data_IF_365320889580
#
_entry.id   IF_365320889580
#
_cell.length_a   1.000
_cell.length_b   1.000
_cell.length_c   1.000
_cell.angle_alpha   90.00
_cell.angle_beta   90.00
_cell.angle_gamma   90.00
#
_symmetry.space_group_name_H-M   'P 1'
#
loop_
_entity.id
_entity.type
_entity.pdbx_description
1 polymer ?
#
# COMPACT_ATOMS: atom_id res chain seq x y z
N UNK A 1 -31.51 -2.36 -17.14
CA UNK A 1 -32.01 -1.53 -16.39
C UNK A 1 -30.55 -2.61 -15.02
N UNK A 2 -29.64 -2.12 -14.41
CA UNK A 2 -28.74 -2.60 -13.46
C UNK A 2 -28.97 -2.12 -12.41
N UNK A 3 -29.46 -3.33 -11.54
CA UNK A 3 -29.70 -3.58 -10.25
C UNK A 3 -29.42 -2.56 -9.21
N UNK A 4 -29.73 -1.96 -8.63
CA UNK A 4 -28.94 -1.00 -7.96
C UNK A 4 -28.46 -1.40 -6.36
N UNK A 5 -29.42 -2.47 -6.20
CA UNK A 5 -29.21 -3.24 -4.60
C UNK A 5 -30.36 -2.45 -3.62
N UNK A 6 -30.86 -1.50 -3.94
CA UNK A 6 -31.94 -0.85 -3.05
C UNK A 6 -33.55 -1.56 -3.29
N UNK A 7 -33.63 -2.49 -4.09
CA UNK A 7 -35.04 -3.34 -4.65
C UNK A 7 -34.85 -4.66 -4.50
N UNK A 8 -33.50 -5.28 -4.89
CA UNK A 8 -33.56 -6.49 -4.95
C UNK A 8 -31.86 -7.18 -4.84
N UNK A 9 -31.46 -7.86 -4.38
CA UNK A 9 -30.20 -8.61 -4.09
C UNK A 9 -29.99 -9.18 -5.14
N UNK A 10 -30.15 -9.64 -6.43
CA UNK A 10 -29.38 -9.50 -7.63
C UNK A 10 -28.03 -10.95 -6.77
N UNK A 11 -28.15 -12.04 -6.07
CA UNK A 11 -26.99 -12.45 -5.87
C UNK A 11 -26.48 -13.60 -7.35
N UNK A 12 -25.51 -13.11 -7.88
CA UNK A 12 -25.19 -14.32 -8.92
C UNK A 12 -25.02 -15.77 -8.45
N UNK A 13 -25.45 -16.10 -8.90
CA UNK A 13 -24.99 -17.96 -8.66
C UNK A 13 -23.96 -18.25 -8.71
N UNK A 14 -22.90 -18.90 -7.77
CA UNK A 14 -21.90 -19.52 -7.54
C UNK A 14 -22.40 -20.72 -8.25
N UNK A 15 -21.52 -20.68 -9.71
CA UNK A 15 -21.15 -21.90 -10.07
C UNK A 15 -20.26 -22.66 -9.72
N UNK A 16 -20.05 -23.78 -8.39
CA UNK A 16 -19.32 -24.64 -7.69
C UNK A 16 -18.92 -23.96 -6.63
N UNK A 17 -18.06 -24.61 -5.82
CA UNK A 17 -17.26 -23.96 -4.52
C UNK A 17 -15.70 -23.30 -4.95
N UNK A 18 -15.66 -22.26 -4.44
CA UNK A 18 -14.56 -21.59 -4.57
C UNK A 18 -12.96 -21.89 -3.80
N UNK A 19 -11.90 -22.09 -4.67
CA UNK A 19 -11.19 -22.80 -3.72
C UNK A 19 -10.84 -22.22 -2.34
N UNK A 20 -10.06 -23.17 -1.64
CA UNK A 20 -9.71 -22.57 -0.37
C UNK A 20 -8.44 -22.28 -0.67
N UNK A 21 -7.82 -20.94 0.03
CA UNK A 21 -6.31 -20.69 0.43
C UNK A 21 -6.08 -20.48 1.81
N UNK A 22 -5.19 -21.51 2.44
CA UNK A 22 -4.48 -21.74 3.48
C UNK A 22 -3.86 -20.32 4.27
N UNK A 23 -4.30 -19.63 4.97
CA UNK A 23 -3.64 -18.05 4.57
C UNK A 23 -2.77 -18.32 6.62
N UNK A 24 -1.24 -17.93 6.13
CA UNK A 24 -0.37 -18.02 7.55
C UNK A 24 0.26 -16.75 7.47
N UNK A 25 -0.52 -15.58 8.94
CA UNK A 25 0.05 -14.28 8.95
C UNK A 25 1.55 -14.37 9.95
N UNK A 26 2.18 -13.51 9.66
CA UNK A 26 3.21 -13.04 10.48
C UNK A 26 2.95 -11.39 10.86
N UNK A 27 3.09 -11.51 12.10
CA UNK A 27 2.35 -10.06 13.09
C UNK A 27 0.88 -9.55 12.92
N UNK A 28 0.90 -9.49 14.89
CA UNK A 28 -0.80 -9.67 15.28
C UNK A 28 -0.90 -8.41 15.62
N UNK A 29 -0.20 -6.79 15.12
CA UNK A 29 -0.28 -5.76 15.89
C UNK A 29 -1.38 -5.06 14.81
N UNK A 30 -1.18 -4.15 14.59
CA UNK A 30 -2.02 -2.87 13.55
C UNK A 30 -2.18 -3.57 11.85
N UNK A 31 -0.96 -3.68 11.52
CA UNK A 31 -1.56 -4.44 9.91
C UNK A 31 -2.17 -5.96 10.02
N UNK A 32 -1.36 -6.81 10.95
CA UNK A 32 -2.27 -8.23 10.97
C UNK A 32 -3.55 -8.44 11.09
N UNK A 33 -4.45 -7.37 12.36
CA UNK A 33 -5.82 -6.62 12.23
C UNK A 33 -6.28 -6.53 11.16
N UNK A 34 -5.11 -5.69 10.26
CA UNK A 34 -6.35 -4.79 9.14
C UNK A 34 -6.59 -6.31 7.74
N UNK A 35 -5.05 -6.85 7.94
CA UNK A 35 -5.42 -8.18 7.12
C UNK A 35 -6.26 -8.88 7.02
N UNK A 36 -6.02 -9.81 8.35
CA UNK A 36 -7.17 -10.39 9.12
C UNK A 36 -8.70 -10.54 8.87
N UNK A 37 -8.85 -9.05 9.34
CA UNK A 37 -10.52 -8.49 9.12
C UNK A 37 -10.48 -8.16 7.61
N UNK A 38 -10.11 -7.95 6.60
CA UNK A 38 -10.16 -8.07 4.95
C UNK A 38 -9.98 -10.01 4.36
N UNK A 39 -9.32 -10.59 5.37
CA UNK A 39 -9.95 -11.92 4.67
C UNK A 39 -11.16 -12.32 5.49
N UNK A 40 -11.48 -12.13 6.32
CA UNK A 40 -12.64 -12.53 6.95
C UNK A 40 -13.66 -11.72 6.16
N UNK A 41 -13.90 -10.47 5.86
CA UNK A 41 -14.52 -9.87 4.64
C UNK A 41 -15.05 -10.79 3.36
N UNK A 42 -14.19 -11.00 2.72
CA UNK A 42 -13.87 -10.91 1.61
C UNK A 42 -14.26 -11.89 1.37
N UNK A 43 -14.78 -13.09 1.44
CA UNK A 43 -16.26 -14.52 0.88
C UNK A 43 -17.13 -13.93 0.99
N UNK A 44 -17.76 -13.27 1.73
CA UNK A 44 -19.62 -12.79 1.29
C UNK A 44 -18.97 -11.07 0.76
N UNK A 45 -18.31 -10.41 0.56
CA UNK A 45 -18.53 -9.08 0.74
C UNK A 45 -18.06 -9.45 -1.53
N UNK A 46 -16.72 -9.60 -1.65
CA UNK A 46 -16.87 -10.16 -2.71
C UNK A 46 -17.26 -11.49 -3.54
N UNK A 47 -18.49 -11.58 -3.69
CA UNK A 47 -19.00 -12.82 -4.23
C UNK A 47 -19.57 -12.60 -5.35
N UNK A 48 -19.68 -13.98 -6.29
CA UNK A 48 -19.46 -15.10 -5.83
C UNK A 48 -17.85 -14.61 -5.62
N UNK A 49 -17.17 -15.28 -4.59
CA UNK A 49 -15.39 -15.10 -4.22
C UNK A 49 -14.86 -16.02 -4.93
N UNK A 50 -13.65 -15.70 -5.45
CA UNK A 50 -12.44 -15.73 -5.91
C UNK A 50 -11.31 -17.14 -5.57
N UNK A 51 -11.81 -16.66 -4.48
CA UNK A 51 -11.18 -18.45 -3.32
C UNK A 51 -11.87 -17.59 -1.93
N UNK A 52 -11.46 -18.79 -0.97
CA UNK A 52 -11.83 -18.65 0.28
C UNK A 52 -10.43 -18.60 1.16
N UNK A 53 -10.35 -17.61 2.12
CA UNK A 53 -9.34 -17.53 2.51
C UNK A 53 -9.37 -18.21 3.74
N UNK A 54 -8.64 -19.58 4.22
CA UNK A 54 -8.88 -20.06 5.55
C UNK A 54 -7.66 -19.29 6.50
N UNK A 55 -8.26 -19.00 7.68
CA UNK A 55 -7.11 -18.17 8.68
C UNK A 55 -6.65 -19.34 8.94
N UNK A 56 -5.14 -20.07 8.75
CA UNK A 56 -4.72 -21.24 9.24
C UNK A 56 -4.01 -20.99 10.63
N UNK A 57 -2.56 -20.18 10.58
CA UNK A 57 -1.80 -19.77 11.61
C UNK A 57 -1.52 -18.25 11.65
N UNK A 58 -1.42 -17.86 12.71
CA UNK A 58 -0.65 -16.94 12.80
C UNK A 58 0.89 -16.82 13.81
N UNK A 59 1.67 -16.10 13.32
CA UNK A 59 3.41 -15.89 14.40
C UNK A 59 3.72 -14.77 15.02
N UNK A 60 4.38 -14.63 16.04
CA UNK A 60 4.61 -13.57 16.86
C UNK A 60 5.48 -13.58 17.87
N UNK A 61 6.27 -12.85 18.36
CA UNK A 61 7.23 -13.63 18.80
C UNK A 61 6.87 -13.49 20.41
N UNK A 62 5.83 -13.04 21.15
CA UNK A 62 5.47 -13.22 22.57
C UNK A 62 3.72 -14.13 22.52
N UNK A 63 4.46 -14.89 23.09
CA UNK A 63 3.39 -15.99 23.14
C UNK A 63 2.24 -15.80 24.01
N UNK A 64 1.59 -15.29 24.95
CA UNK A 64 0.80 -14.63 25.12
C UNK A 64 -0.31 -13.76 24.55
N UNK A 65 0.51 -13.17 23.36
CA UNK A 65 -0.08 -12.07 22.46
C UNK A 65 -0.34 -12.60 21.50
N UNK A 66 0.41 -13.56 20.77
CA UNK A 66 -0.06 -14.23 19.47
C UNK A 66 -1.21 -15.51 19.85
N UNK A 67 -1.02 -15.67 20.96
CA UNK A 67 -2.12 -16.93 21.17
C UNK A 67 -3.74 -16.03 21.23
N UNK A 68 -3.67 -15.10 22.33
CA UNK A 68 -4.77 -13.91 22.41
C UNK A 68 -5.39 -13.50 20.27
N UNK A 69 -4.16 -12.80 20.06
CA UNK A 69 -4.33 -12.77 18.49
C UNK A 69 -5.38 -13.77 17.60
N UNK A 70 -4.41 -15.08 17.55
CA UNK A 70 -4.93 -16.03 17.25
C UNK A 70 -6.52 -16.46 17.55
N UNK A 71 -6.95 -16.52 18.76
CA UNK A 71 -8.40 -16.34 19.67
C UNK A 71 -9.07 -15.60 18.78
N UNK A 72 -8.87 -13.72 18.84
CA UNK A 72 -9.10 -12.85 18.59
C UNK A 72 -9.97 -12.87 17.17
N UNK A 73 -9.19 -12.85 16.10
CA UNK A 73 -8.61 -13.02 14.65
C UNK A 73 -9.59 -14.48 14.16
N UNK A 74 -9.42 -15.77 14.92
CA UNK A 74 -9.86 -16.79 14.19
C UNK A 74 -8.86 -17.56 13.70
N UNK A 75 -7.70 -17.24 13.88
CA UNK A 75 -6.58 -18.53 13.06
C UNK A 75 -6.74 -19.90 14.20
N UNK A 76 -6.62 -20.68 13.19
CA UNK A 76 -6.68 -22.39 13.81
C UNK A 76 -5.66 -22.81 15.12
N UNK A 77 -4.06 -22.01 14.31
CA UNK A 77 -3.17 -22.16 15.19
C UNK A 77 -2.35 -20.87 15.43
N UNK A 78 -1.46 -21.23 16.62
CA UNK A 78 -0.27 -19.81 16.60
C UNK A 78 1.26 -20.57 16.55
N UNK A 79 1.82 -19.61 16.36
CA UNK A 79 3.26 -20.03 16.43
C UNK A 79 4.03 -18.96 17.20
N UNK A 80 5.32 -19.04 17.66
CA UNK A 80 6.07 -18.01 18.62
C UNK A 80 7.18 -17.74 17.45
N UNK A 81 7.67 -19.08 16.31
CA UNK A 81 8.54 -18.83 15.58
C UNK A 81 7.73 -18.83 14.03
N UNK A 82 8.06 -17.55 13.24
CA UNK A 82 7.64 -17.50 11.76
C UNK A 82 8.27 -18.98 10.91
N UNK A 83 9.47 -19.46 11.09
CA UNK A 83 9.47 -20.44 10.62
C UNK A 83 8.79 -21.65 10.67
N UNK A 84 7.65 -22.10 12.25
CA UNK A 84 6.94 -23.37 11.78
C UNK A 84 5.94 -22.44 11.36
N UNK A 85 5.42 -21.55 11.10
CA UNK A 85 4.39 -21.01 10.13
C UNK A 85 4.91 -21.04 8.42
N UNK A 86 6.32 -21.51 8.22
CA UNK A 86 6.53 -21.92 6.98
C UNK A 86 6.24 -23.16 6.61
N UNK A 87 6.92 -24.42 7.65
CA UNK A 87 6.30 -26.00 7.31
C UNK A 87 4.92 -26.02 7.86
N UNK A 88 4.02 -25.37 7.82
CA UNK A 88 2.56 -25.90 7.80
C UNK A 88 2.25 -25.92 6.59
N UNK A 89 1.63 -26.78 6.10
CA UNK A 89 1.65 -27.30 4.41
C UNK A 89 0.28 -26.71 4.51
N UNK A 90 -0.65 -27.09 5.47
CA UNK A 90 -1.66 -26.08 4.99
C UNK A 90 -1.67 -24.78 5.04
N UNK A 91 -0.40 -23.75 4.92
CA UNK A 91 -0.50 -22.79 4.61
C UNK A 91 0.30 -22.38 3.19
N UNK A 92 -0.50 -22.14 2.09
CA UNK A 92 -0.38 -21.60 0.72
C UNK A 92 -0.05 -19.87 0.69
N UNK A 93 -0.69 -19.00 1.41
CA UNK A 93 -0.46 -17.60 1.15
C UNK A 93 0.57 -17.52 2.27
N UNK A 94 1.85 -16.98 2.52
CA UNK A 94 2.55 -16.42 3.52
C UNK A 94 1.92 -14.55 3.94
N UNK A 95 1.41 -13.94 4.49
CA UNK A 95 1.25 -12.81 4.97
C UNK A 95 2.07 -11.87 5.98
N UNK A 96 3.05 -11.52 5.42
CA UNK A 96 3.89 -10.38 6.33
C UNK A 96 3.52 -9.15 6.64
N UNK A 97 3.11 -8.79 7.73
CA UNK A 97 2.92 -7.94 8.28
C UNK A 97 3.96 -7.49 9.56
N UNK A 98 4.80 -7.72 9.47
CA UNK A 98 5.82 -7.97 10.84
C UNK A 98 6.03 -5.93 10.58
N UNK A 99 7.46 -5.60 11.53
CA UNK A 99 8.34 -4.86 11.19
C UNK A 99 9.17 -5.02 10.24
N UNK A 100 9.77 -3.77 9.56
CA UNK A 100 10.25 -3.02 8.12
C UNK A 100 11.89 -4.64 8.37
N UNK A 101 12.57 -4.64 9.14
CA UNK A 101 13.51 -5.38 9.76
C UNK A 101 13.37 -6.84 9.31
N UNK A 102 11.65 -7.53 9.44
CA UNK A 102 11.53 -8.69 9.42
C UNK A 102 10.82 -8.98 8.08
N UNK A 103 10.87 -7.89 6.91
CA UNK A 103 10.16 -8.54 5.66
C UNK A 103 11.23 -9.67 5.03
N UNK A 104 12.32 -8.91 4.46
CA UNK A 104 13.43 -9.92 3.77
C UNK A 104 13.63 -11.00 3.89
N UNK A 105 14.27 -11.94 4.99
CA UNK A 105 14.26 -13.00 5.40
C UNK A 105 13.18 -14.03 5.44
N UNK A 106 12.45 -14.11 6.26
CA UNK A 106 10.86 -14.47 5.71
C UNK A 106 10.21 -14.56 4.63
N UNK A 107 10.32 -13.90 3.81
CA UNK A 107 9.51 -13.38 2.65
C UNK A 107 10.44 -14.42 1.33
N UNK A 108 11.44 -14.27 1.28
CA UNK A 108 12.71 -15.11 0.99
C UNK A 108 12.78 -16.45 0.80
N UNK A 109 12.32 -17.12 2.68
CA UNK A 109 12.75 -18.48 3.15
C UNK A 109 11.28 -19.36 2.46
N UNK A 110 9.67 -18.09 2.52
CA UNK A 110 8.34 -18.40 2.41
C UNK A 110 8.60 -18.90 0.56
N UNK A 111 9.29 -17.83 -0.01
CA UNK A 111 9.41 -18.41 -1.96
C UNK A 111 9.88 -19.32 -1.68
N UNK A 112 11.13 -20.04 -1.22
CA UNK A 112 12.08 -21.06 -0.88
C UNK A 112 11.08 -22.25 -1.10
N UNK A 113 10.26 -22.25 -0.15
CA UNK A 113 9.13 -23.25 0.13
C UNK A 113 8.32 -23.16 -0.33
N UNK A 114 7.85 -22.36 -1.47
CA UNK A 114 7.16 -22.23 -2.59
C UNK A 114 5.46 -21.88 -2.38
N UNK A 115 5.84 -20.90 -1.09
CA UNK A 115 4.36 -20.19 -0.89
C UNK A 115 3.97 -19.08 -1.32
N UNK A 116 3.24 -18.39 -1.85
CA UNK A 116 2.73 -17.15 -2.23
C UNK A 116 2.96 -16.17 -1.28
N UNK A 117 2.92 -14.99 -1.63
CA UNK A 117 4.05 -13.72 -0.37
C UNK A 117 2.72 -12.59 -0.77
N UNK A 118 1.95 -12.35 0.50
CA UNK A 118 2.39 -10.81 1.03
C UNK A 118 2.80 -9.79 1.47
N UNK A 119 3.62 -9.26 1.42
CA UNK A 119 4.73 -8.54 2.56
C UNK A 119 3.82 -7.35 2.06
N UNK A 120 3.93 -6.36 3.61
CA UNK A 120 3.66 -5.45 3.84
C UNK A 120 4.73 -3.78 3.32
N UNK A 121 4.19 -3.36 3.09
CA UNK A 121 5.53 -1.74 2.47
C UNK A 121 5.98 -1.34 4.04
N UNK A 122 7.13 -0.47 3.71
CA UNK A 122 8.01 -0.49 2.14
C UNK A 122 8.25 -2.20 2.36
N UNK A 123 8.33 -2.49 0.71
CA UNK A 123 8.97 -3.81 0.75
C UNK A 123 10.50 -4.38 1.71
N UNK A 124 11.17 -3.44 1.59
CA UNK A 124 12.38 -3.90 2.33
C UNK A 124 13.04 -2.37 2.92
N UNK A 125 13.99 -2.13 3.67
CA UNK A 125 14.81 -1.23 4.59
C UNK A 125 15.90 -0.43 3.19
N UNK A 126 15.91 -1.46 2.09
CA UNK A 126 17.02 -0.50 1.20
C UNK A 126 16.83 -1.15 0.01
N UNK A 127 17.26 -0.74 -1.03
CA UNK A 127 17.20 -1.43 -2.37
C UNK A 127 17.97 -2.56 -2.63
N UNK A 128 18.73 -2.86 -2.10
CA UNK A 128 20.16 -4.03 -2.38
C UNK A 128 18.75 -5.05 -1.50
N UNK A 129 18.23 -5.04 -0.24
CA UNK A 129 17.43 -6.06 0.23
C UNK A 129 15.85 -5.85 -0.62
N UNK A 130 15.72 -5.31 -1.23
CA UNK A 130 14.39 -5.42 -2.14
C UNK A 130 14.63 -6.69 -3.11
N UNK A 131 15.75 -6.01 -3.83
CA UNK A 131 16.38 -7.02 -4.92
C UNK A 131 17.04 -8.35 -4.58
N UNK A 132 17.16 -8.67 -3.02
CA UNK A 132 17.45 -10.11 -2.93
C UNK A 132 15.92 -10.39 -2.72
N UNK A 133 15.14 -9.67 -2.03
CA UNK A 133 13.52 -10.72 -2.26
C UNK A 133 13.24 -10.42 -3.45
N UNK A 134 13.49 -9.65 -4.46
CA UNK A 134 12.71 -10.15 -5.80
C UNK A 134 13.46 -11.47 -6.29
N UNK A 135 14.95 -11.58 -6.69
CA UNK A 135 15.21 -12.49 -7.25
C UNK A 135 14.75 -14.45 -6.42
N UNK A 136 14.46 -14.12 -5.22
CA UNK A 136 13.94 -15.02 -4.29
C UNK A 136 12.95 -15.19 -4.98
N UNK A 137 11.80 -14.67 -5.29
CA UNK A 137 9.85 -14.82 -5.69
C UNK A 137 10.16 -15.03 -7.60
N UNK A 138 10.93 -14.24 -7.84
CA UNK A 138 11.46 -14.89 -9.08
C UNK A 138 11.76 -15.92 -9.44
N UNK A 139 12.70 -16.75 -9.27
CA UNK A 139 13.49 -18.07 -8.76
C UNK A 139 12.52 -18.90 -8.24
N UNK A 140 11.58 -18.96 -7.42
CA UNK A 140 10.68 -19.72 -6.72
C UNK A 140 9.04 -19.83 -7.65
N UNK A 141 8.90 -18.89 -8.65
CA UNK A 141 8.01 -18.46 -9.52
C UNK A 141 6.47 -18.59 -8.81
N UNK A 142 6.69 -17.43 -7.67
CA UNK A 142 5.22 -18.03 -6.62
C UNK A 142 5.12 -16.63 -7.05
N UNK A 143 3.73 -16.41 -6.99
CA UNK A 143 2.91 -15.30 -6.64
C UNK A 143 2.94 -14.13 -5.66
N UNK A 144 3.53 -12.84 -5.87
CA UNK A 144 4.01 -11.82 -4.85
C UNK A 144 3.40 -11.20 -4.89
N UNK A 145 2.86 -10.18 -3.76
CA UNK A 145 2.65 -8.60 -3.72
C UNK A 145 3.03 -7.73 -2.57
N UNK A 146 3.46 -6.34 -3.02
CA UNK A 146 3.46 -5.56 -1.57
C UNK A 146 2.13 -4.89 -1.18
N UNK A 147 1.97 -4.21 -0.25
CA UNK A 147 0.64 -4.15 0.31
C UNK A 147 0.35 -2.52 0.11
N UNK A 148 0.95 -2.35 -1.22
CA UNK A 148 0.37 -0.54 -1.48
C UNK A 148 -1.39 -0.38 -1.56
N UNK A 149 -1.71 -0.90 -0.65
CA UNK A 149 -3.30 -0.62 -0.57
C UNK A 149 -3.79 0.98 -1.30
N UNK A 150 -3.19 1.48 -1.21
CA UNK A 150 -3.71 2.98 -1.69
C UNK A 150 -3.94 2.53 -3.38
N UNK A 151 -3.70 1.66 -4.16
CA UNK A 151 -3.54 1.39 -5.18
C UNK A 151 -4.83 1.11 -5.30
N UNK A 152 -5.86 0.91 -4.16
CA UNK A 152 -7.09 -0.34 -4.22
C UNK A 152 -8.19 0.90 -4.01
N UNK A 153 -8.21 1.87 -3.53
CA UNK A 153 -9.00 3.05 -2.93
C UNK A 153 -9.54 3.25 -4.73
N UNK A 154 -11.25 3.15 -4.35
CA UNK A 154 -11.49 2.86 -5.56
C UNK A 154 -11.69 4.31 -6.36
N UNK A 155 -11.65 5.42 -5.99
CA UNK A 155 -11.24 7.04 -6.58
C UNK A 155 -9.77 6.84 -7.35
N UNK A 156 -8.57 6.05 -6.37
CA UNK A 156 -7.49 6.12 -7.09
C UNK A 156 -7.17 5.29 -8.22
N UNK A 157 -8.17 3.94 -8.39
CA UNK A 157 -8.12 3.52 -9.12
C UNK A 157 -9.36 3.71 -10.68
N UNK A 158 -9.77 4.24 -10.45
CA UNK A 158 -10.58 5.14 -11.74
C UNK A 158 -9.86 6.74 -11.83
N UNK A 159 -8.82 6.75 -11.29
CA UNK A 159 -7.95 7.99 -11.61
C UNK A 159 -6.62 7.08 -12.74
N UNK A 160 -6.44 5.99 -12.21
CA UNK A 160 -5.52 4.91 -12.89
C UNK A 160 -5.95 4.92 -14.52
N UNK A 161 -7.41 4.36 -14.22
CA UNK A 161 -8.13 3.92 -15.71
C UNK A 161 -8.45 4.98 -16.53
N UNK A 162 -8.84 6.00 -15.87
CA UNK A 162 -8.81 7.37 -16.42
C UNK A 162 -7.30 7.83 -17.60
N UNK A 163 -6.13 7.22 -17.01
CA UNK A 163 -5.26 7.79 -17.43
C UNK A 163 -4.62 6.57 -18.65
N UNK A 164 -4.62 5.45 -17.99
CA UNK A 164 -4.55 4.19 -19.13
C UNK A 164 -5.80 4.60 -20.29
N UNK A 165 -6.65 5.34 -20.33
CA UNK A 165 -7.66 5.28 -21.21
C UNK A 165 -6.82 6.57 -22.12
N UNK A 166 -5.76 7.27 -21.60
CA UNK A 166 -5.95 8.23 -22.14
C UNK A 166 -6.50 10.02 -22.22
N UNK A 167 -7.49 9.74 -21.49
CA UNK A 167 -8.14 10.71 -20.95
C UNK A 167 -7.72 12.07 -20.48
N UNK A 168 -6.78 12.24 -20.20
CA UNK A 168 -5.73 12.97 -19.71
C UNK A 168 -4.85 13.42 -20.81
N UNK A 169 -4.57 12.32 -21.90
CA UNK A 169 -3.49 13.32 -22.93
C UNK A 169 -2.53 12.81 -22.26
N UNK A 170 -1.16 13.96 -22.80
CA UNK A 170 0.25 13.65 -21.83
C UNK A 170 0.06 14.23 -20.36
N UNK A 171 0.39 13.46 -19.97
CA UNK A 171 1.16 13.88 -18.73
C UNK A 171 2.11 14.93 -18.33
N UNK A 172 1.93 16.15 -17.80
CA UNK A 172 2.93 17.48 -17.69
C UNK A 172 3.31 17.39 -16.26
N UNK A 173 2.80 17.21 -15.28
CA UNK A 173 2.74 17.35 -13.80
C UNK A 173 2.23 16.46 -12.89
N UNK A 174 2.91 15.86 -12.02
CA UNK A 174 2.95 15.38 -10.84
C UNK A 174 3.10 16.03 -9.47
N UNK A 175 1.90 15.79 -8.58
CA UNK A 175 2.77 16.21 -6.83
C UNK A 175 1.43 15.28 -6.29
N UNK A 176 2.80 15.51 -5.03
CA UNK A 176 1.73 14.39 -3.56
C UNK A 176 2.41 14.68 -2.50
N UNK A 177 1.42 14.82 -1.73
CA UNK A 177 2.07 15.02 -0.44
C UNK A 177 1.25 14.05 0.51
N UNK A 178 2.22 13.71 2.01
CA UNK A 178 1.51 12.74 2.69
C UNK A 178 1.79 13.03 3.95
N UNK A 179 0.92 13.91 4.92
CA UNK A 179 0.88 14.62 6.24
C UNK A 179 0.18 13.76 7.30
N UNK A 180 0.96 13.89 8.14
CA UNK A 180 1.15 13.42 9.87
C UNK A 180 1.31 13.97 10.39
N UNK A 181 0.35 13.78 11.88
CA UNK A 181 1.06 14.56 12.99
C UNK A 181 1.55 13.56 14.60
N UNK A 182 1.04 12.69 14.08
CA UNK A 182 1.48 11.43 14.97
C UNK A 182 2.38 11.56 16.38
N UNK A 183 3.66 11.40 15.81
CA UNK A 183 5.17 12.02 16.58
C UNK A 183 5.51 13.41 16.93
N UNK A 184 5.13 14.59 16.91
CA UNK A 184 5.00 15.48 17.18
C UNK A 184 5.43 15.86 18.18
N UNK A 185 6.12 16.12 19.31
CA UNK A 185 6.07 16.62 20.73
C UNK A 185 4.47 16.63 21.72
N UNK A 186 3.92 17.28 21.42
CA UNK A 186 2.82 16.91 22.73
C UNK A 186 1.97 15.82 22.26
N UNK A 187 2.53 14.90 21.77
CA UNK A 187 1.49 13.52 21.90
C UNK A 187 2.50 12.61 22.78
N UNK A 188 4.43 13.02 22.85
CA UNK A 188 4.80 12.57 24.01
C UNK A 188 4.79 11.01 23.45
N UNK A 189 4.87 10.44 21.96
CA UNK A 189 5.29 9.43 21.36
C UNK A 189 6.66 8.94 21.54
N UNK A 190 6.98 8.16 22.62
CA UNK A 190 8.56 7.46 23.15
C UNK A 190 9.12 7.45 21.93
N UNK A 191 10.82 6.76 22.04
CA UNK A 191 11.27 6.36 20.91
C UNK A 191 10.70 4.87 21.10
N UNK A 192 10.39 4.36 19.08
CA UNK A 192 10.08 3.46 18.72
C UNK A 192 10.68 2.51 17.27
N UNK A 193 10.40 1.48 17.34
CA UNK A 193 11.18 0.64 16.31
C UNK A 193 11.43 1.81 15.06
N UNK A 194 9.89 2.24 14.41
CA UNK A 194 9.93 3.34 13.59
C UNK A 194 11.16 4.56 13.37
N UNK A 195 11.07 5.29 14.60
CA UNK A 195 11.80 5.85 14.67
C UNK A 195 14.05 5.35 14.85
N UNK A 196 13.79 3.70 14.67
CA UNK A 196 15.40 3.42 14.11
C UNK A 196 15.61 3.05 13.61
N UNK A 197 17.17 3.50 12.37
CA UNK A 197 17.03 3.34 10.75
C UNK A 197 17.61 1.86 10.93
N UNK A 198 18.55 0.84 11.86
CA UNK A 198 18.05 -0.29 11.48
C UNK A 198 16.84 -1.27 11.14
N UNK A 199 15.66 -1.05 11.64
CA UNK A 199 14.61 -1.66 11.93
C UNK A 199 13.82 -0.52 11.00
N UNK A 200 14.04 0.33 10.43
CA UNK A 200 12.80 1.17 10.08
C UNK A 200 13.68 1.06 8.23
N UNK A 201 14.65 1.22 8.45
CA UNK A 201 15.55 1.78 7.29
C UNK A 201 15.50 3.32 7.12
N UNK A 202 14.61 3.86 6.60
CA UNK A 202 14.25 5.58 7.21
C UNK A 202 12.89 6.02 7.80
N UNK A 203 12.53 7.33 8.30
CA UNK A 203 11.81 7.48 8.78
C UNK A 203 10.08 7.75 7.81
N UNK A 204 10.20 8.93 7.87
CA UNK A 204 8.78 9.75 6.81
C UNK A 204 8.67 9.45 5.47
N UNK A 205 9.88 9.59 4.79
CA UNK A 205 9.97 8.20 3.77
C UNK A 205 9.48 7.23 3.52
N UNK A 206 10.48 6.28 4.73
CA UNK A 206 10.34 4.98 3.75
C UNK A 206 8.27 4.78 4.71
N UNK A 207 8.16 5.38 5.60
CA UNK A 207 6.48 5.02 6.11
C UNK A 207 5.73 5.48 5.42
N UNK A 208 5.56 6.80 4.64
CA UNK A 208 4.75 8.24 4.43
C UNK A 208 5.35 7.79 2.85
N UNK A 209 6.55 8.07 2.35
CA UNK A 209 6.76 8.50 1.01
C UNK A 209 6.51 7.71 0.50
N UNK A 210 7.16 6.68 0.80
CA UNK A 210 6.94 5.10 -0.13
C UNK A 210 5.67 5.08 -0.55
N UNK A 211 4.50 5.54 -0.12
CA UNK A 211 2.74 5.01 -1.03
C UNK A 211 3.09 6.62 -1.63
N UNK A 212 3.53 7.50 -1.50
CA UNK A 212 3.00 8.95 -2.81
C UNK A 212 4.31 8.64 -3.82
N UNK A 213 5.25 7.77 -3.76
CA UNK A 213 6.03 7.72 -4.59
C UNK A 213 5.56 5.95 -5.73
N UNK A 214 5.11 5.73 -4.82
CA UNK A 214 4.45 4.40 -5.51
C UNK A 214 3.39 4.97 -6.22
N UNK A 215 2.42 5.80 -5.85
CA UNK A 215 1.50 6.29 -6.42
C UNK A 215 2.12 7.35 -7.56
N UNK A 216 3.06 7.96 -7.67
CA UNK A 216 3.42 8.25 -8.95
C UNK A 216 4.37 7.57 -9.65
N UNK A 217 4.62 6.32 -9.57
CA UNK A 217 4.94 5.60 -10.30
C UNK A 217 3.57 4.68 -11.09
N UNK A 218 3.07 4.51 -10.08
CA UNK A 218 1.52 3.81 -10.67
C UNK A 218 0.78 4.75 -11.24
N UNK A 219 0.24 6.12 -11.79
CA UNK A 219 -0.14 6.71 -11.66
C UNK A 219 0.59 7.87 -13.34
N UNK A 220 1.85 8.40 -13.13
CA UNK A 220 2.66 8.85 -14.41
C UNK A 220 3.64 7.74 -14.84
N UNK A 221 4.30 6.90 -14.22
CA UNK A 221 5.47 6.01 -15.05
C UNK A 221 6.45 6.30 -14.00
N UNK A 222 8.21 5.67 -14.49
CA UNK A 222 8.82 5.87 -13.78
C UNK A 222 9.64 6.95 -13.68
N UNK A 223 10.24 7.34 -12.82
CA UNK A 223 11.14 7.95 -12.08
C UNK A 223 12.64 7.57 -12.67
N UNK A 224 13.32 8.92 -13.75
CA UNK A 224 14.54 8.73 -14.02
C UNK A 224 15.30 9.40 -13.31
N UNK A 225 15.10 10.57 -12.28
CA UNK A 225 15.79 11.13 -11.70
C UNK A 225 15.33 11.68 -10.73
N UNK A 226 15.89 11.91 -9.36
CA UNK A 226 15.70 12.99 -8.36
C UNK A 226 16.28 14.12 -7.58
N UNK A 227 15.81 14.43 -6.90
CA UNK A 227 16.77 15.84 -6.27
C UNK A 227 15.56 15.83 -4.74
N UNK A 228 16.51 15.84 -3.62
CA UNK A 228 15.31 15.75 -2.11
C UNK A 228 16.24 16.23 -1.36
N UNK A 229 15.75 16.54 0.39
CA UNK A 229 16.02 17.47 1.38
C UNK A 229 15.99 16.45 2.19
N UNK A 230 15.84 15.55 3.38
CA UNK A 230 15.27 15.34 4.74
C UNK A 230 15.46 15.79 6.06
N UNK A 231 15.24 15.81 6.88
CA UNK A 231 15.62 16.30 8.13
C UNK A 231 14.90 15.20 9.06
N UNK A 232 15.67 15.35 10.25
CA UNK A 232 15.02 14.69 11.56
C UNK A 232 15.20 16.18 12.58
N UNK A 233 14.25 16.16 13.09
CA UNK A 233 13.76 17.55 14.04
C UNK A 233 14.15 17.16 15.30
N UNK A 234 13.10 15.76 15.44
CA UNK A 234 13.68 15.00 17.08
C UNK A 234 14.79 14.54 17.03
N UNK A 235 16.06 14.95 17.88
CA UNK A 235 17.23 14.11 17.53
C UNK A 235 17.31 12.54 18.85
N UNK A 236 16.17 13.37 20.00
CA UNK A 236 16.30 11.88 20.63
C UNK A 236 15.00 12.10 21.57
N UNK A 237 14.66 10.87 22.21
CA UNK A 237 13.32 10.22 22.53
C UNK A 237 13.73 9.67 23.29
N UNK A 238 12.86 9.64 24.95
CA UNK A 238 12.44 8.94 25.79
C UNK A 238 12.49 7.37 25.44
N UNK A 239 13.15 5.94 25.47
CA UNK A 239 13.12 4.94 25.45
C UNK A 239 12.19 4.50 26.51
N UNK A 240 12.13 3.06 26.26
CA UNK A 240 11.07 2.30 26.95
C UNK A 240 11.17 2.02 28.68
N UNK A 241 12.57 2.49 28.85
CA UNK A 241 13.43 3.08 30.54
C UNK A 241 13.45 4.15 30.85
N UNK A 242 12.67 5.24 30.19
CA UNK A 242 13.05 6.56 30.11
C UNK A 242 14.61 7.10 29.49
N UNK A 243 15.38 6.37 29.65
CA UNK A 243 16.58 6.80 28.83
C UNK A 243 16.54 7.51 27.30
N UNK A 244 17.30 9.12 27.08
CA UNK A 244 17.32 9.45 25.80
C UNK A 244 17.90 8.50 25.04
N UNK A 245 17.42 7.99 23.52
CA UNK A 245 17.42 7.32 22.77
C UNK A 245 17.66 8.28 21.25
N UNK A 246 18.49 7.51 20.59
CA UNK A 246 19.13 8.65 19.32
C UNK A 246 18.03 8.35 18.32
N UNK A 247 17.74 9.20 17.86
CA UNK A 247 16.11 9.26 16.21
C UNK A 247 17.47 9.31 15.52
N UNK A 248 17.42 7.87 14.54
CA UNK A 248 18.40 8.70 12.99
C UNK A 248 17.88 8.36 12.14
N UNK A 249 16.89 8.52 12.00
CA UNK A 249 15.34 8.46 10.61
C UNK A 249 14.75 10.04 10.50
N UNK A 250 14.74 10.17 8.92
CA UNK A 250 14.51 11.28 8.87
C UNK A 250 12.66 11.35 9.39
N UNK A 251 12.54 13.12 9.67
CA UNK A 251 10.98 13.40 10.76
C UNK A 251 10.11 13.64 9.25
N UNK A 252 10.89 14.64 8.06
CA UNK A 252 10.33 14.67 6.70
C UNK A 252 10.88 14.57 5.68
N UNK A 253 10.44 14.86 4.15
CA UNK A 253 11.23 15.03 3.07
C UNK A 253 10.80 15.41 2.06
N UNK A 254 11.39 16.48 1.17
CA UNK A 254 10.91 16.33 0.12
C UNK A 254 11.61 16.50 -0.89
N UNK A 255 11.00 15.83 -2.44
CA UNK A 255 11.45 15.79 -3.15
C UNK A 255 11.46 16.04 -4.69
N UNK A 256 12.13 16.46 -5.64
CA UNK A 256 11.42 16.80 -6.94
C UNK A 256 11.48 15.58 -7.83
N UNK A 257 10.75 15.19 -9.12
CA UNK A 257 11.23 13.66 -9.88
C UNK A 257 11.10 13.81 -11.19
N UNK A 258 12.07 14.26 -11.93
CA UNK A 258 11.91 13.66 -13.39
C UNK A 258 11.38 12.52 -14.10
N UNK A 259 10.22 12.43 -14.56
CA UNK A 259 10.09 11.20 -14.98
C UNK A 259 10.40 10.50 -16.70
N UNK A 260 10.05 9.72 -16.93
CA UNK A 260 10.82 9.37 -18.14
C UNK A 260 10.23 9.41 -19.55
N UNK A 261 8.78 9.50 -19.28
CA UNK A 261 7.91 10.32 -20.19
C UNK A 261 8.08 11.85 -20.29
N UNK A 262 8.93 12.55 -19.52
CA UNK A 262 8.75 13.83 -19.37
C UNK A 262 8.27 14.90 -18.44
N UNK A 263 7.36 14.17 -17.51
CA UNK A 263 6.56 14.65 -16.56
C UNK A 263 7.18 15.48 -15.31
N UNK A 264 7.57 16.19 -14.52
CA UNK A 264 7.89 16.65 -13.36
C UNK A 264 7.09 16.48 -12.32
N UNK A 265 7.89 15.79 -11.29
CA UNK A 265 6.58 16.09 -9.87
C UNK A 265 7.45 16.84 -9.38
N UNK A 266 6.49 16.69 -7.74
CA UNK A 266 7.05 17.00 -6.02
C UNK A 266 6.19 16.40 -5.13
N UNK A 267 7.31 15.12 -4.39
CA UNK A 267 6.92 14.68 -3.12
C UNK A 267 7.13 15.12 -2.21
N UNK A 268 6.08 15.24 -1.11
CA UNK A 268 6.35 15.52 0.43
C UNK A 268 6.25 14.12 1.23
N UNK A 269 6.99 14.30 2.36
CA UNK A 269 5.71 13.72 3.50
C UNK A 269 6.73 13.97 4.62
N UNK A 270 5.61 14.18 6.08
CA UNK A 270 6.28 14.59 7.04
C UNK A 270 4.84 13.52 7.94
N UNK A 271 5.95 13.57 9.01
CA UNK A 271 5.39 12.97 10.55
C UNK A 271 4.69 14.47 11.72
N UNK A 272 5.24 15.36 10.84
CA UNK A 272 5.39 16.39 11.97
C UNK A 272 4.63 17.78 11.42
N UNK A 273 2.81 17.46 10.62
CA UNK A 273 2.18 18.00 10.33
C UNK A 273 0.76 18.02 11.37
N UNK A 274 1.23 19.28 11.97
CA UNK A 274 -0.17 19.62 12.90
C UNK A 274 -1.22 19.72 12.33
N UNK A 275 -2.72 19.08 12.35
CA UNK A 275 -3.70 19.58 12.07
C UNK A 275 -4.16 18.25 10.97
N UNK A 276 -2.77 17.12 10.49
CA UNK A 276 -3.32 16.69 9.34
C UNK A 276 -2.75 14.88 10.23
N UNK A 277 -4.18 14.03 9.97
CA UNK A 277 -3.91 12.77 10.66
C UNK A 277 -3.71 11.67 9.82
N UNK A 278 -4.27 11.85 8.41
CA UNK A 278 -3.89 10.84 7.57
C UNK A 278 -3.92 11.65 6.16
N UNK A 279 -3.67 12.51 5.65
CA UNK A 279 -3.47 13.28 4.61
C UNK A 279 -2.67 12.83 3.55
N UNK A 280 -2.96 11.87 2.56
CA UNK A 280 -2.28 11.64 1.49
C UNK A 280 -3.11 12.16 0.00
N UNK A 281 -2.75 13.10 -0.08
CA UNK A 281 -2.95 13.51 -1.61
C UNK A 281 -2.03 13.82 -2.81
N UNK A 282 -2.65 13.53 -3.90
CA UNK A 282 -2.27 13.76 -4.83
C UNK A 282 -2.95 14.73 -6.38
N UNK A 283 -1.84 15.18 -6.99
CA UNK A 283 -2.67 16.07 -8.11
C UNK A 283 -1.86 15.53 -9.34
N UNK A 284 -2.37 15.04 -10.26
CA UNK A 284 -2.09 14.71 -11.86
C UNK A 284 -2.39 16.04 -13.08
N UNK A 285 -1.54 16.88 -13.83
CA UNK A 285 -2.11 17.54 -14.66
C UNK A 285 -1.84 17.00 -16.03
N UNK A 286 -2.82 16.50 -16.56
CA UNK A 286 -2.20 16.67 -18.83
C UNK A 286 -3.11 17.69 -19.16
N UNK A 287 -2.63 17.04 -20.71
CA UNK A 287 -2.92 18.16 -21.66
C UNK A 287 -4.72 17.91 -22.02
N UNK A 288 -5.13 17.29 -21.71
CA UNK A 288 -6.83 16.98 -21.82
C UNK A 288 -7.48 17.13 -20.40
N UNK A 289 -7.24 16.78 -19.76
CA UNK A 289 -7.46 17.24 -17.88
C UNK A 289 -6.48 17.15 -16.71
N UNK A 290 -7.12 17.44 -15.98
CA UNK A 290 -6.43 17.18 -14.26
C UNK A 290 -7.24 16.51 -13.40
N UNK A 291 -6.58 15.42 -12.68
CA UNK A 291 -7.65 14.69 -11.40
C UNK A 291 -6.58 15.53 -10.22
N UNK A 292 -7.05 15.52 -8.81
CA UNK A 292 -6.99 15.17 -7.49
C UNK A 292 -7.90 14.36 -6.68
N UNK A 293 -6.76 13.98 -5.92
CA UNK A 293 -7.64 13.23 -4.76
C UNK A 293 -6.80 13.08 -3.48
N UNK A 294 -7.37 13.39 -2.12
CA UNK A 294 -7.57 13.15 -1.15
C UNK A 294 -7.77 12.03 -0.21
N UNK A 295 -7.13 11.35 0.68
CA UNK A 295 -7.48 10.38 1.54
C UNK A 295 -8.16 10.30 2.44
N UNK A 296 -8.33 11.34 2.73
CA UNK A 296 -9.34 11.44 4.21
C UNK A 296 -10.56 12.06 3.78
N UNK A 297 -11.36 11.98 2.30
CA UNK A 297 -12.09 12.42 1.47
C UNK A 297 -11.87 10.88 0.01
N UNK A 298 -11.74 9.81 0.93
CA UNK A 298 -11.36 9.17 -0.65
C UNK A 298 -11.91 8.54 -0.80
N UNK A 299 -13.46 8.46 -1.10
CA UNK A 299 -14.60 7.99 -2.17
C UNK A 299 -15.24 9.38 -3.05
N UNK A 300 -13.86 9.78 -2.75
CA UNK A 300 -14.53 11.15 -3.95
C UNK A 300 -13.09 11.46 -4.63
N UNK A 301 -13.46 11.65 -6.34
CA UNK A 301 -12.16 12.05 -7.11
C UNK A 301 -12.63 13.08 -7.78
N UNK A 302 -11.88 14.66 -7.93
CA UNK A 302 -12.09 15.74 -8.64
C UNK A 302 -11.14 16.09 -10.33
N UNK A 303 -12.17 16.10 -11.39
CA UNK A 303 -11.76 15.88 -12.18
C UNK A 303 -11.63 17.44 -12.77
N UNK A 304 -10.88 17.48 -13.63
CA UNK A 304 -10.87 18.64 -14.98
C UNK A 304 -10.96 18.74 -16.25
N UNK A 305 -11.90 18.85 -17.16
CA UNK A 305 -11.71 18.50 -18.50
C UNK A 305 -11.45 19.58 -19.12
N UNK A 306 -10.78 19.70 -20.40
CA UNK A 306 -10.13 21.29 -21.06
C UNK A 306 -11.67 21.46 -22.13
N UNK A 307 -11.84 20.20 -22.39
CA UNK A 307 -13.38 20.89 -23.29
C UNK A 307 -14.56 20.82 -22.48
N UNK A 308 -14.85 21.07 -21.41
CA UNK A 308 -16.17 21.11 -20.29
C UNK A 308 -16.63 22.16 -21.04
N UNK A 309 -17.70 22.21 -21.11
CA UNK A 309 -18.95 23.00 -21.45
C UNK A 309 -20.05 23.18 -20.28
N UNK A 310 -20.62 24.37 -20.39
CA UNK A 310 -19.72 26.00 -20.62
C UNK A 310 -18.95 25.74 -19.89
N UNK A 311 -18.08 27.23 -20.84
CA UNK A 311 -16.62 27.80 -20.08
C UNK A 311 -17.11 28.26 -18.82
N UNK A 312 -17.93 29.11 -18.63
CA UNK A 312 -18.36 29.93 -17.04
C UNK A 312 -18.41 28.83 -15.74
N UNK A 313 -18.45 27.56 -16.27
CA UNK A 313 -18.51 26.61 -15.06
C UNK A 313 -17.48 25.77 -15.02
N UNK A 314 -16.72 25.93 -16.29
CA UNK A 314 -15.46 25.14 -16.22
C UNK A 314 -14.42 25.14 -14.99
N UNK A 315 -14.36 24.06 -14.63
CA UNK A 315 -13.75 23.64 -13.31
C UNK A 315 -13.49 22.14 -12.35
N UNK A 316 -12.67 22.36 -11.39
CA UNK A 316 -12.95 20.83 -10.82
C UNK A 316 -14.20 20.20 -10.60
N UNK A 317 -14.54 18.96 -10.99
CA UNK A 317 -16.00 18.21 -10.30
C UNK A 317 -15.46 17.58 -9.98
N UNK A 318 -16.27 17.51 -8.44
CA UNK A 318 -16.11 16.53 -7.37
C UNK A 318 -17.12 15.11 -7.57
N UNK A 319 -16.54 14.28 -8.03
CA UNK A 319 -17.12 12.75 -8.49
C UNK A 319 -16.99 11.85 -7.01
N UNK A 320 -18.10 11.60 -6.56
CA UNK A 320 -18.32 10.46 -5.62
C UNK A 320 -18.61 9.10 -6.31
N UNK A 321 -17.46 8.54 -5.96
CA UNK A 321 -16.50 6.91 -6.86
C UNK A 321 -17.79 6.15 -5.88
N UNK A 322 -18.78 5.93 -6.38
CA UNK A 322 -20.05 4.92 -5.54
C UNK A 322 -21.06 4.56 -6.14
N UNK A 323 -20.90 4.57 -7.77
CA UNK A 323 -21.96 3.93 -8.44
C UNK A 323 -21.36 2.68 -8.92
N UNK A 324 -22.14 1.64 -9.78
CA UNK A 324 -21.84 0.46 -9.57
C UNK A 324 -21.15 0.23 -11.27
N UNK A 325 -20.87 1.52 -12.09
CA UNK A 325 -20.03 1.24 -12.80
C UNK A 325 -18.28 1.92 -12.60
N UNK A 326 -18.08 2.50 -10.75
CA UNK A 326 -16.81 2.63 -10.62
C UNK A 326 -15.97 1.05 -10.13
N UNK A 327 -15.19 1.49 -9.63
CA UNK A 327 -13.97 0.42 -9.62
C UNK A 327 -14.74 -0.19 -7.97
N UNK A 328 -14.76 -1.55 -7.92
CA UNK A 328 -15.00 -2.62 -7.27
C UNK A 328 -16.43 -1.60 -6.45
N UNK A 329 -16.90 -1.07 -6.64
CA UNK A 329 -18.68 -0.69 -6.14
C UNK A 329 -19.71 -1.70 -6.07
N UNK A 330 -18.98 -2.89 -7.18
CA UNK A 330 -20.48 -3.78 -7.46
C UNK A 330 -20.88 -5.03 -6.32
N UNK A 331 -19.64 -4.52 -5.85
CA UNK A 331 -19.16 -5.89 -4.64
C UNK A 331 -19.61 -5.34 -3.05
N UNK A 332 -20.15 -3.62 -3.28
CA UNK A 332 -20.45 -3.37 -1.82
C UNK A 332 -22.15 -2.83 -1.50
N UNK A 333 -22.18 -1.45 -1.91
CA UNK A 333 -23.56 -0.74 -1.17
C UNK A 333 -24.20 -0.11 -2.10
N UNK A 334 -25.54 0.27 -2.33
CA UNK A 334 -26.53 1.11 -3.28
C UNK A 334 -25.59 2.24 -3.45
N UNK A 335 -25.47 3.39 -4.11
CA UNK A 335 -24.74 4.08 -4.59
C UNK A 335 -25.02 5.27 -3.24
N UNK A 336 -23.76 5.83 -2.85
CA UNK A 336 -23.99 7.06 -1.76
C UNK A 336 -23.31 6.45 -0.41
N UNK A 337 -23.45 5.01 -0.52
CA UNK A 337 -23.07 4.24 0.71
C UNK A 337 -21.82 4.50 0.93
N UNK A 338 -20.70 5.05 1.25
CA UNK A 338 -19.44 5.41 1.59
C UNK A 338 -18.70 4.25 1.98
N UNK A 339 -17.12 3.62 1.57
CA UNK A 339 -16.56 2.71 1.86
C UNK A 339 -15.33 3.71 3.10
N UNK A 340 -14.65 2.66 3.66
CA UNK A 340 -13.72 3.03 4.54
C UNK A 340 -11.84 2.86 4.42
N UNK A 341 -11.13 2.78 5.18
CA UNK A 341 -9.56 2.50 4.30
C UNK A 341 -9.20 0.89 4.80
N UNK A 342 -10.13 0.37 5.67
CA UNK A 342 -9.78 -0.97 5.39
C UNK A 342 -10.75 -2.14 4.38
N UNK A 343 -11.63 -1.15 3.98
CA UNK A 343 -12.08 -1.73 2.14
C UNK A 343 -10.56 -1.93 1.09
N UNK A 344 -9.86 -1.33 1.10
CA UNK A 344 -8.43 -1.36 -0.05
C UNK A 344 -7.82 -2.44 0.41
N UNK A 345 -7.75 -3.04 2.05
CA UNK A 345 -7.02 -4.19 1.90
C UNK A 345 -8.23 -5.50 1.34
N UNK A 346 -9.46 -5.21 1.75
CA UNK A 346 -10.20 -6.44 0.54
C UNK A 346 -9.97 -6.08 -0.55
N UNK A 347 -9.86 -5.50 -1.31
CA UNK A 347 -9.52 -5.14 -2.98
C UNK A 347 -8.07 -5.57 -2.98
N UNK A 348 -7.22 -5.40 -2.81
CA UNK A 348 -6.07 -5.25 -2.45
C UNK A 348 -5.77 -7.15 -2.14
N UNK A 349 -6.57 -8.13 -1.70
CA UNK A 349 -6.17 -9.40 -0.97
C UNK A 349 -7.38 -9.95 -2.09
N UNK A 350 -8.29 -9.75 -2.47
CA UNK A 350 -9.24 -10.33 -3.48
C UNK A 350 -8.67 -9.98 -5.01
N UNK A 351 -7.53 -9.24 -5.29
CA UNK A 351 -6.96 -9.05 -6.55
C UNK A 351 -5.71 -9.92 -6.21
N UNK A 352 -5.03 -10.09 -5.37
CA UNK A 352 -3.49 -11.24 -5.32
C UNK A 352 -4.63 -12.49 -5.53
N UNK A 353 -5.31 -12.74 -4.62
CA UNK A 353 -6.23 -14.15 -4.36
C UNK A 353 -6.54 -14.71 -6.26
N UNK A 354 -6.82 -13.81 -6.82
CA UNK A 354 -7.76 -13.73 -8.54
C UNK A 354 -6.09 -14.17 -8.97
N UNK A 355 -4.65 -13.60 -8.95
CA UNK A 355 -3.60 -14.06 -9.54
C UNK A 355 -3.22 -15.36 -8.81
N UNK A 356 -3.46 -15.57 -7.68
CA UNK A 356 -3.53 -16.62 -7.49
C UNK A 356 -3.85 -17.92 -8.18
N UNK A 357 -5.24 -17.91 -8.05
CA UNK A 357 -6.01 -18.98 -8.63
C UNK A 357 -5.93 -19.17 -10.08
N UNK A 358 -6.10 -18.05 -10.53
CA UNK A 358 -5.94 -17.81 -12.29
C UNK A 358 -5.05 -17.60 -12.74
N UNK A 359 -3.40 -18.04 -11.82
CA UNK A 359 -2.20 -18.24 -12.81
C UNK A 359 -1.63 -16.44 -13.22
N UNK A 360 -2.57 -15.67 -12.66
CA UNK A 360 -2.35 -14.35 -13.54
C UNK A 360 -1.11 -13.50 -12.71
N UNK A 361 -0.59 -12.57 -13.66
CA UNK A 361 0.17 -11.51 -12.96
C UNK A 361 -0.96 -10.26 -12.17
N UNK A 362 -0.48 -9.76 -10.69
CA UNK A 362 -1.02 -8.59 -9.96
C UNK A 362 -0.72 -7.20 -10.89
N UNK A 363 0.41 -7.38 -11.44
CA UNK A 363 0.32 -5.94 -12.31
C UNK A 363 -0.57 -5.83 -13.41
N UNK A 364 -1.43 -4.93 -13.85
CA UNK A 364 -0.53 -3.15 -13.90
C UNK A 364 -1.49 -2.68 -12.92
N UNK A 365 -2.10 -3.44 -11.97
CA UNK A 365 -3.18 -2.97 -10.62
C UNK A 365 -2.12 -3.27 -9.46
N UNK A 366 -2.25 -4.06 -8.91
CA UNK A 366 -1.23 -4.75 -7.84
C UNK A 366 0.29 -4.03 -8.04
N UNK A 367 0.50 -4.02 -7.12
CA UNK A 367 2.02 -3.54 -6.66
C UNK A 367 2.87 -5.15 -6.73
N UNK A 368 3.75 -5.70 -7.87
CA UNK A 368 4.41 -6.89 -7.10
C UNK A 368 5.50 -6.89 -6.61
N UNK A 369 6.90 -7.77 -6.37
CA UNK A 369 8.32 -7.29 -5.43
C UNK A 369 9.09 -6.19 -6.50
N UNK A 370 8.92 -6.08 -7.90
CA UNK A 370 9.35 -5.43 -8.74
C UNK A 370 9.17 -3.88 -8.71
N UNK A 371 7.86 -4.03 -8.29
CA UNK A 371 7.23 -2.99 -7.80
C UNK A 371 7.93 -1.87 -6.63
N UNK A 372 8.08 -2.73 -5.70
CA UNK A 372 8.21 -2.82 -4.20
C UNK A 372 9.84 -2.51 -4.18
N UNK A 373 11.19 -3.45 -5.50
CA UNK A 373 11.81 -3.12 -5.33
C UNK A 373 12.27 -1.88 -6.00
N UNK A 374 12.05 -1.31 -6.89
CA UNK A 374 11.53 0.28 -7.76
C UNK A 374 12.04 1.38 -7.21
N UNK A 375 10.30 0.89 -5.80
CA UNK A 375 10.27 1.62 -5.07
C UNK A 375 11.14 2.17 -3.89
N UNK A 376 12.17 1.07 -3.78
CA UNK A 376 13.12 1.22 -2.83
C UNK A 376 14.38 1.71 -3.49
N UNK A 377 14.73 1.49 -4.36
CA UNK A 377 15.85 2.05 -5.41
C UNK A 377 15.14 3.68 -5.44
N UNK A 378 14.44 4.37 -5.85
CA UNK A 378 14.12 5.44 -5.49
C UNK A 378 13.84 6.30 -4.15
N UNK A 379 13.49 5.61 -2.78
CA UNK A 379 14.13 5.80 -1.42
C UNK A 379 15.34 6.07 -1.42
N UNK A 380 15.93 5.52 -1.61
CA UNK A 380 17.50 5.50 -1.37
C UNK A 380 18.43 6.38 -1.95
N UNK A 381 17.18 6.64 -3.59
CA UNK A 381 18.37 7.88 -4.53
C UNK A 381 17.94 9.21 -3.74
N UNK A 382 16.12 8.95 -3.16
CA UNK A 382 16.41 10.64 -2.21
C UNK A 382 16.97 10.59 -1.07
N UNK A 383 17.33 9.32 -0.44
CA UNK A 383 18.15 10.25 0.65
C UNK A 383 19.74 10.65 0.47
N UNK A 384 20.09 9.73 -0.22
CA UNK A 384 21.48 9.87 -1.02
C UNK A 384 21.78 11.12 -1.76
N UNK A 385 20.72 11.99 -2.67
CA UNK A 385 20.30 13.14 -3.04
C UNK A 385 20.47 13.85 -1.51
N UNK A 386 19.75 13.80 -0.84
CA UNK A 386 19.40 14.79 0.34
C UNK A 386 20.87 14.51 1.36
N UNK A 387 21.63 14.06 1.42
CA UNK A 387 23.11 13.57 2.03
C UNK A 387 23.74 14.43 1.05
N UNK A 388 24.13 14.40 0.10
CA UNK A 388 25.22 15.06 -1.18
C UNK A 388 24.61 15.89 -1.29
N UNK A 389 23.30 16.59 -1.52
CA UNK A 389 22.98 17.70 -1.70
C UNK A 389 22.99 17.93 -3.72
N UNK A 390 23.07 17.05 -4.38
CA UNK A 390 23.00 16.68 -5.71
C UNK A 390 22.03 15.77 -6.24
N UNK A 391 21.48 15.91 -7.56
CA UNK A 391 20.43 15.06 -8.20
C UNK A 391 21.41 13.91 -8.57
N UNK A 392 20.18 12.93 -8.20
CA UNK A 392 20.23 11.33 -8.75
C UNK A 392 20.13 11.02 -9.55
N UNK A 393 20.51 10.30 -10.31
CA UNK A 393 20.00 9.38 -11.77
C UNK A 393 19.60 8.01 -11.33
N UNK A 394 18.33 7.58 -11.18
CA UNK A 394 17.69 6.51 -10.60
C UNK A 394 18.21 5.20 -11.54
N UNK A 395 18.78 4.55 -11.52
CA UNK A 395 18.54 3.26 -12.30
C UNK A 395 18.44 1.97 -11.24
N UNK A 396 17.62 1.10 -12.21
CA UNK A 396 16.84 -0.10 -11.47
C UNK A 396 17.68 -1.38 -11.35
#
# INVERSE_FOLDING_TARGET
MTDTGFTTMAVPKAEGSAPEIGVGMMGYAFMGKAHSNAFKKLPYMMYPPVAIPKLVAIAGRSEAAVQEAAARYGYAKYYTDWRDLLKDEDVQLFDNGAPNDAHAEPCIEAAKVGKHILCEKPLARTAKEAATMLDAVTKAGVKHAVAFNYRFVPAVRLAKDLIMDGKLGQIYHFRAVYLQEWIMPHYGTPHIWRLNKSVAGSGALGDLGAHIIDLGRFLVGEPRRVMGAAQTFIKERPGAGGELTKVDVDDAFVATLEFENGALGTVEATRFAGGHKNSNCFEVNGEKGSIRFNLERMNELEVFWVDDQPKETQGFHNVIVSESYHPFWSNWWPQGHIIGWEHTFVHEINHLLDAIVNDKSVAPYGADFEDGYKNAVICDAILDSAESGRRIDIRY
#
